data_IF_129458036567
#
_entry.id   IF_129458036567
#
_cell.length_a   1.000
_cell.length_b   1.000
_cell.length_c   1.000
_cell.angle_alpha   90.00
_cell.angle_beta   90.00
_cell.angle_gamma   90.00
#
_symmetry.space_group_name_H-M   'P 1'
#
loop_
_entity.id
_entity.type
_entity.pdbx_description
1 polymer ?
#
# COMPACT_ATOMS: atom_id res chain seq x y z
N UNK A 1 13.46 1.51 19.79
CA UNK A 1 14.28 0.48 19.11
C UNK A 1 13.68 -1.04 18.98
N UNK A 2 13.26 -1.11 17.96
CA UNK A 2 12.88 -2.75 17.49
C UNK A 2 14.39 -3.45 17.11
N UNK A 3 14.85 -4.72 17.86
CA UNK A 3 15.91 -5.26 17.40
C UNK A 3 15.60 -5.73 15.86
N UNK A 4 16.10 -5.85 15.13
CA UNK A 4 16.20 -6.31 13.74
C UNK A 4 16.88 -7.26 13.72
N UNK A 5 15.91 -9.20 14.32
CA UNK A 5 16.31 -9.96 14.01
C UNK A 5 16.72 -10.28 12.25
N UNK A 6 17.46 -10.45 12.42
CA UNK A 6 18.40 -10.77 10.92
C UNK A 6 17.94 -12.61 10.76
N UNK A 7 16.31 -12.67 10.43
CA UNK A 7 16.09 -14.13 9.97
C UNK A 7 16.80 -15.10 9.11
N UNK A 8 17.61 -16.09 9.28
CA UNK A 8 17.74 -16.49 7.99
C UNK A 8 16.48 -17.18 6.98
N UNK A 9 16.96 -17.42 5.86
CA UNK A 9 15.69 -17.13 5.10
C UNK A 9 15.18 -18.91 4.51
N UNK A 10 16.17 -19.64 4.99
CA UNK A 10 15.95 -21.23 4.59
C UNK A 10 15.60 -21.47 6.43
N UNK A 11 15.52 -21.14 7.49
CA UNK A 11 15.08 -21.27 8.36
C UNK A 11 13.75 -20.73 8.70
N UNK A 12 13.34 -19.50 8.10
CA UNK A 12 12.04 -18.73 8.11
C UNK A 12 11.05 -20.22 6.84
N UNK A 13 11.86 -20.16 5.99
CA UNK A 13 10.78 -21.19 4.83
C UNK A 13 10.68 -22.97 5.31
N UNK A 14 11.27 -23.43 6.31
CA UNK A 14 11.31 -24.44 6.63
C UNK A 14 10.98 -24.30 7.63
N UNK A 15 10.55 -23.11 8.59
CA UNK A 15 9.65 -23.00 9.47
C UNK A 15 8.16 -23.42 8.86
N UNK A 16 7.64 -21.97 7.88
CA UNK A 16 6.79 -21.69 7.25
C UNK A 16 5.93 -23.24 6.39
N UNK A 17 6.89 -23.98 6.10
CA UNK A 17 6.12 -25.27 5.62
C UNK A 17 6.04 -26.35 6.80
N UNK A 18 6.78 -26.22 7.89
CA UNK A 18 6.92 -27.44 9.12
C UNK A 18 4.41 -26.46 9.83
N UNK A 19 5.00 -25.81 9.49
CA UNK A 19 3.62 -24.51 10.06
C UNK A 19 2.29 -24.08 8.97
N UNK A 20 2.02 -25.09 8.33
CA UNK A 20 1.10 -23.76 7.23
C UNK A 20 -0.12 -23.43 8.09
N UNK A 21 -0.31 -23.73 9.29
CA UNK A 21 -1.74 -23.08 9.93
C UNK A 21 -1.36 -21.67 10.71
N UNK A 22 -0.05 -21.67 10.89
CA UNK A 22 0.52 -20.83 12.28
C UNK A 22 0.33 -19.39 11.78
N UNK A 23 0.38 -19.29 10.28
CA UNK A 23 0.57 -17.76 10.14
C UNK A 23 -0.77 -17.11 9.57
N UNK A 24 -0.80 -16.03 10.51
CA UNK A 24 -2.06 -15.53 9.94
C UNK A 24 -2.30 -14.19 10.14
N UNK A 25 -1.04 -13.38 9.82
CA UNK A 25 -0.24 -12.33 9.58
C UNK A 25 1.14 -11.88 8.73
N UNK A 26 1.00 -11.26 8.13
CA UNK A 26 2.80 -11.20 7.74
C UNK A 26 2.22 -9.59 7.07
N UNK A 27 3.96 -9.22 7.86
CA UNK A 27 4.49 -7.45 7.10
C UNK A 27 5.42 -7.82 6.01
N UNK A 28 5.25 -7.63 4.89
CA UNK A 28 6.50 -7.76 3.59
C UNK A 28 7.05 -6.66 3.92
N UNK A 29 8.22 -6.39 4.82
CA UNK A 29 9.31 -5.51 4.63
C UNK A 29 9.89 -5.05 3.81
N UNK A 30 10.83 -4.47 3.30
CA UNK A 30 12.20 -4.16 2.34
C UNK A 30 13.35 -5.81 2.32
N UNK A 31 12.99 -6.40 3.19
CA UNK A 31 13.46 -8.37 2.86
C UNK A 31 13.54 -8.44 1.56
N UNK A 32 14.70 -9.22 1.11
CA UNK A 32 14.17 -10.39 -0.06
C UNK A 32 13.54 -11.77 0.07
N UNK A 33 12.86 -11.48 1.19
CA UNK A 33 12.13 -12.51 1.82
C UNK A 33 10.84 -12.38 1.45
N UNK A 34 10.27 -10.74 1.09
CA UNK A 34 8.73 -10.53 0.46
C UNK A 34 8.78 -10.68 -1.04
N UNK A 35 9.72 -11.05 -1.87
CA UNK A 35 9.88 -11.39 -2.90
C UNK A 35 9.85 -13.09 -3.28
N UNK A 36 10.50 -13.59 -2.11
CA UNK A 36 9.68 -15.20 -2.39
C UNK A 36 8.28 -15.46 -1.79
N UNK A 37 7.75 -14.41 -1.15
CA UNK A 37 6.95 -15.02 -0.71
C UNK A 37 5.76 -15.39 -1.44
N UNK A 38 4.96 -16.33 -0.61
CA UNK A 38 3.58 -16.77 -1.83
C UNK A 38 2.48 -16.99 -0.51
N UNK A 39 1.80 -16.14 -0.78
CA UNK A 39 0.36 -15.89 0.14
C UNK A 39 -0.20 -17.61 0.06
N UNK A 40 -1.02 -17.88 -1.27
CA UNK A 40 -1.42 -18.83 -1.39
C UNK A 40 -0.85 -20.34 -0.64
N UNK A 41 0.33 -20.35 0.00
CA UNK A 41 1.01 -21.57 0.42
C UNK A 41 0.70 -21.43 1.80
N UNK A 42 -0.67 -20.26 2.40
CA UNK A 42 -0.30 -20.30 3.76
C UNK A 42 -2.30 -20.18 3.88
N UNK A 43 -2.44 -21.36 4.65
CA UNK A 43 -3.73 -21.49 4.25
C UNK A 43 -4.51 -21.31 5.71
N UNK A 44 -3.76 -20.10 6.85
CA UNK A 44 -4.83 -19.52 7.30
C UNK A 44 -4.10 -17.86 7.40
N UNK A 45 -3.67 -17.38 6.52
CA UNK A 45 -3.06 -16.32 6.25
C UNK A 45 -4.48 -15.09 5.98
N UNK A 46 -4.83 -14.24 6.85
CA UNK A 46 -6.04 -13.52 6.56
C UNK A 46 -5.57 -12.16 6.23
N UNK A 47 -4.35 -11.69 6.79
CA UNK A 47 -3.75 -9.88 6.43
C UNK A 47 -2.44 -10.02 5.72
N UNK A 48 -2.03 -9.21 4.73
CA UNK A 48 -0.79 -9.08 4.46
C UNK A 48 -0.88 -7.69 4.44
N UNK A 49 0.25 -7.50 4.75
CA UNK A 49 0.74 -5.84 5.31
C UNK A 49 2.07 -5.37 3.87
N UNK A 50 1.62 -4.43 3.12
CA UNK A 50 2.81 -4.22 2.37
C UNK A 50 3.39 -2.93 2.64
N UNK A 51 4.58 -2.45 3.25
CA UNK A 51 4.90 -1.24 3.11
C UNK A 51 5.07 -0.44 1.79
N UNK A 52 4.83 0.44 1.75
CA UNK A 52 5.00 1.46 0.18
C UNK A 52 6.15 1.92 0.14
N UNK A 53 6.63 2.18 -1.05
CA UNK A 53 7.01 3.35 -2.23
C UNK A 53 7.02 3.25 -3.63
N UNK A 54 7.04 3.90 -4.37
CA UNK A 54 6.71 4.38 -5.79
C UNK A 54 7.93 2.91 -6.54
N UNK A 55 8.70 2.46 -5.71
CA UNK A 55 9.85 1.55 -6.24
C UNK A 55 8.84 -0.11 -6.63
N UNK A 56 7.99 -0.74 -5.82
CA UNK A 56 7.03 -1.78 -6.01
C UNK A 56 6.10 -1.55 -6.56
N UNK A 57 5.83 -0.42 -7.62
CA UNK A 57 4.10 -0.57 -8.78
C UNK A 57 4.76 -1.76 -9.41
N UNK A 58 5.00 -3.10 -9.12
CA UNK A 58 4.86 -4.07 -10.24
C UNK A 58 3.50 -4.59 -10.55
N UNK A 59 3.05 -5.06 -11.93
CA UNK A 59 1.94 -5.19 -12.24
C UNK A 59 0.79 -5.75 -11.69
N UNK A 60 -0.34 -5.35 -11.62
CA UNK A 60 -1.02 -6.10 -10.80
C UNK A 60 -1.52 -7.39 -11.29
N UNK A 61 -0.95 -7.84 -11.99
CA UNK A 61 -0.83 -9.45 -12.34
C UNK A 61 0.12 -10.37 -11.99
N UNK A 62 1.04 -9.58 -11.09
CA UNK A 62 1.92 -10.25 -10.03
C UNK A 62 1.74 -10.32 -8.50
N UNK A 63 0.27 -9.53 -8.44
CA UNK A 63 -0.10 -9.50 -7.53
C UNK A 63 -0.61 -10.77 -6.84
N UNK A 64 -1.16 -11.87 -7.68
CA UNK A 64 -1.79 -12.69 -7.44
C UNK A 64 -1.09 -14.29 -6.50
N UNK A 65 0.46 -14.57 -7.00
CA UNK A 65 1.14 -15.39 -6.34
C UNK A 65 1.65 -14.72 -5.14
N UNK A 66 1.80 -13.66 -4.94
CA UNK A 66 2.64 -12.97 -3.78
C UNK A 66 1.36 -12.51 -2.91
N UNK A 67 0.38 -11.62 -2.67
CA UNK A 67 -0.37 -10.96 -1.78
C UNK A 67 -1.88 -11.67 -1.62
N UNK A 68 -2.20 -12.67 -3.61
CA UNK A 68 -3.69 -12.98 -3.03
C UNK A 68 -3.23 -14.57 -2.68
N UNK A 69 -4.50 -15.34 -1.53
CA UNK A 69 -4.46 -16.36 -0.91
C UNK A 69 -6.11 -16.50 -0.69
N UNK A 70 -6.56 -17.64 -1.06
CA UNK A 70 -7.83 -18.31 -0.73
C UNK A 70 -8.66 -17.42 0.42
N UNK A 71 -7.24 -17.28 1.60
CA UNK A 71 -7.23 -17.39 2.85
C UNK A 71 -7.16 -15.71 3.31
N UNK A 72 -6.64 -15.17 2.51
CA UNK A 72 -6.24 -13.54 2.66
C UNK A 72 -7.76 -12.44 2.74
N UNK A 73 -8.51 -12.20 3.49
CA UNK A 73 -9.54 -11.22 3.55
C UNK A 73 -8.93 -9.58 3.72
N UNK A 74 -7.76 -9.27 4.13
CA UNK A 74 -7.52 -8.16 4.34
C UNK A 74 -5.63 -8.10 3.76
N UNK A 75 -6.22 -7.17 2.96
CA UNK A 75 -4.62 -6.21 2.37
C UNK A 75 -4.44 -4.69 2.87
N UNK A 76 -3.17 -4.47 3.34
CA UNK A 76 -3.00 -3.45 3.97
C UNK A 76 -1.92 -3.04 3.49
N UNK A 77 -1.93 -1.76 2.72
CA UNK A 77 -0.94 -0.79 1.85
C UNK A 77 -0.69 0.26 2.91
N UNK A 78 0.48 0.32 3.64
CA UNK A 78 1.16 0.91 4.68
C UNK A 78 2.22 2.19 3.59
N UNK A 79 1.52 3.17 3.68
CA UNK A 79 2.42 4.42 3.47
C UNK A 79 2.95 5.38 4.16
N UNK A 80 2.66 5.22 5.60
CA UNK A 80 3.08 5.70 6.65
C UNK A 80 4.53 5.35 6.99
N UNK A 81 4.79 3.98 6.38
CA UNK A 81 6.12 2.87 6.71
C UNK A 81 7.31 4.23 6.90
N UNK A 82 7.84 4.69 8.63
CA UNK A 82 8.89 5.43 8.63
C UNK A 82 10.13 5.29 8.01
N UNK A 83 10.56 4.52 6.99
CA UNK A 83 11.79 4.61 6.35
C UNK A 83 11.53 5.10 4.62
N UNK A 84 10.28 4.58 4.69
CA UNK A 84 9.83 5.02 3.09
C UNK A 84 8.45 5.63 2.70
N UNK A 85 8.47 6.19 3.77
CA UNK A 85 6.97 7.23 3.81
C UNK A 85 6.68 7.60 1.97
N UNK A 86 5.09 7.32 1.43
CA UNK A 86 5.06 8.25 0.51
C UNK A 86 4.71 9.65 1.14
N UNK A 87 5.48 10.28 0.26
CA UNK A 87 5.33 11.64 0.24
C UNK A 87 3.78 12.63 0.13
N UNK A 88 3.36 12.06 -0.99
CA UNK A 88 2.06 12.37 -1.44
C UNK A 88 1.51 11.00 -2.01
N UNK A 89 0.26 10.77 -2.33
CA UNK A 89 -0.98 9.68 -2.42
C UNK A 89 -1.46 10.41 -3.84
N UNK A 90 -0.73 10.42 -4.78
CA UNK A 90 -0.81 11.04 -6.75
C UNK A 90 -1.71 9.97 -7.66
N UNK A 91 -1.68 10.54 -8.59
CA UNK A 91 -2.48 9.68 -9.81
C UNK A 91 -1.63 8.10 -9.91
N UNK A 92 -0.25 8.39 -9.45
CA UNK A 92 0.26 6.82 -9.53
C UNK A 92 -0.17 5.91 -9.05
N UNK A 93 -0.19 6.21 -7.35
CA UNK A 93 -0.94 5.38 -5.90
C UNK A 93 -2.24 4.60 -6.54
N UNK A 94 -3.09 6.27 -7.03
CA UNK A 94 -4.74 6.01 -7.32
C UNK A 94 -4.50 4.91 -8.59
N UNK A 95 -3.67 5.06 -9.79
CA UNK A 95 -4.25 4.27 -10.57
C UNK A 95 -3.59 2.53 -10.17
N UNK A 96 -2.59 2.27 -9.71
CA UNK A 96 -1.83 1.29 -8.74
C UNK A 96 -3.27 0.62 -8.42
N UNK A 97 -4.01 1.32 -7.12
CA UNK A 97 -4.57 0.46 -6.85
C UNK A 97 -6.45 0.30 -7.01
N UNK A 98 -6.47 1.18 -8.14
CA UNK A 98 -7.73 0.74 -9.10
C UNK A 98 -7.58 -0.13 -10.01
N UNK A 99 -6.10 -0.20 -10.83
CA UNK A 99 -5.57 -1.61 -11.46
C UNK A 99 -5.57 -2.94 -10.53
N UNK A 100 -4.81 -3.18 -9.01
CA UNK A 100 -5.58 -4.31 -8.25
C UNK A 100 -6.42 -4.16 -7.85
N UNK A 101 -7.72 -3.21 -7.53
CA UNK A 101 -9.02 -3.54 -7.60
C UNK A 101 -9.81 -4.40 -8.81
N UNK A 102 -9.89 -3.69 -9.69
CA UNK A 102 -9.89 -4.34 -10.87
C UNK A 102 -9.84 -5.74 -11.23
N UNK A 103 -8.23 -5.69 -10.89
CA UNK A 103 -8.09 -7.31 -11.08
C UNK A 103 -8.21 -8.43 -10.29
N UNK A 104 -8.43 -8.06 -8.75
CA UNK A 104 -8.91 -8.86 -8.42
C UNK A 104 -10.66 -8.80 -8.44
N UNK A 105 -11.28 -7.85 -8.99
CA UNK A 105 -13.00 -8.30 -9.30
C UNK A 105 -12.76 -9.40 -10.71
N UNK A 106 -11.89 -9.42 -11.22
CA UNK A 106 -11.66 -10.46 -12.78
C UNK A 106 -11.20 -11.31 -12.42
N UNK A 107 -10.66 -11.92 -11.34
CA UNK A 107 -9.99 -13.03 -10.69
C UNK A 107 -10.65 -14.53 -10.77
N UNK A 108 -10.12 -15.07 -11.55
CA UNK A 108 -11.35 -16.34 -11.75
C UNK A 108 -11.44 -16.91 -10.43
N UNK A 109 -12.32 -18.67 -10.09
CA UNK A 109 -12.74 -19.36 -8.98
C UNK A 109 -11.73 -19.82 -8.40
N UNK A 110 -10.54 -20.23 -9.17
CA UNK A 110 -9.58 -20.81 -8.45
C UNK A 110 -8.45 -19.55 -8.02
N UNK A 111 -8.68 -18.41 -8.69
CA UNK A 111 -8.13 -17.33 -7.79
C UNK A 111 -9.07 -16.63 -6.69
N UNK A 112 -10.35 -17.02 -7.07
CA UNK A 112 -11.16 -16.24 -6.02
C UNK A 112 -10.42 -15.49 -4.58
N UNK A 113 -10.15 -14.45 -4.75
CA UNK A 113 -9.03 -13.89 -3.09
C UNK A 113 -10.47 -13.89 -2.26
N UNK A 114 -10.18 -14.44 -0.81
CA UNK A 114 -11.28 -14.08 -0.06
C UNK A 114 -10.80 -12.28 0.58
N UNK A 115 -10.68 -11.67 -0.53
CA UNK A 115 -9.99 -10.46 0.03
C UNK A 115 -11.21 -9.36 -0.62
N UNK A 116 -11.71 -8.88 0.75
CA UNK A 116 -12.97 -8.02 0.86
C UNK A 116 -12.45 -6.87 1.33
N UNK A 117 -11.39 -6.19 2.06
CA UNK A 117 -11.18 -5.08 2.48
C UNK A 117 -9.91 -4.64 2.17
N UNK A 118 -9.44 -3.67 1.86
CA UNK A 118 -7.85 -3.06 1.64
C UNK A 118 -7.98 -1.30 2.46
N UNK A 119 -7.26 -1.82 3.41
CA UNK A 119 -7.06 -0.60 4.49
C UNK A 119 -5.67 -0.08 3.71
N UNK A 120 -5.49 1.11 3.34
CA UNK A 120 -4.75 2.26 3.44
C UNK A 120 -4.56 3.21 4.26
N UNK A 121 -3.07 2.81 4.92
CA UNK A 121 -2.27 3.48 5.89
C UNK A 121 -1.48 5.11 5.35
N UNK A 122 -2.44 6.07 4.96
CA UNK A 122 -1.69 7.08 4.52
C UNK A 122 -2.00 8.25 5.55
N UNK A 123 -0.86 8.38 6.72
CA UNK A 123 -0.67 9.60 7.58
C UNK A 123 0.78 9.96 7.16
N UNK A 124 0.57 11.41 6.04
CA UNK A 124 2.22 11.57 6.07
C UNK A 124 2.66 12.50 7.39
N UNK A 125 4.02 12.60 7.39
CA UNK A 125 4.57 13.94 8.42
C UNK A 125 4.35 14.90 7.75
N UNK A 126 3.07 16.10 8.46
CA UNK A 126 3.07 17.25 7.74
C UNK A 126 4.44 18.18 7.90
N UNK A 127 5.72 17.40 8.50
CA UNK A 127 6.53 18.51 8.38
C UNK A 127 7.32 18.01 7.11
N UNK A 128 7.37 17.49 6.62
CA UNK A 128 7.64 16.37 5.58
C UNK A 128 7.14 16.15 4.22
N UNK A 129 5.48 16.53 4.36
CA UNK A 129 4.61 15.99 3.22
C UNK A 129 5.01 17.42 2.18
N UNK A 130 5.32 16.58 1.02
CA UNK A 130 5.42 17.50 -0.25
C UNK A 130 4.46 17.46 -1.30
N UNK A 131 3.23 18.06 -1.24
CA UNK A 131 2.13 18.33 -2.26
C UNK A 131 2.58 18.21 -3.48
N UNK A 132 2.28 16.95 -4.58
CA UNK A 132 2.84 17.17 -6.06
C UNK A 132 1.55 18.06 -6.84
N UNK A 133 0.11 17.88 -6.64
CA UNK A 133 -1.15 18.59 -7.39
C UNK A 133 -1.98 19.56 -6.03
N UNK A 134 -1.73 20.52 -6.80
CA UNK A 134 -1.74 21.70 -6.07
C UNK A 134 -3.56 21.76 -6.63
N UNK A 135 -4.19 21.00 -7.20
CA UNK A 135 -5.74 21.62 -7.54
C UNK A 135 -6.24 20.73 -7.04
N UNK A 136 -5.97 19.00 -6.79
CA UNK A 136 -6.56 17.84 -6.12
C UNK A 136 -5.61 17.47 -4.58
N UNK A 137 -6.33 17.65 -3.67
CA UNK A 137 -6.13 16.97 -2.57
C UNK A 137 -6.63 15.80 -2.35
N UNK A 138 -5.19 14.96 -1.44
CA UNK A 138 -5.21 13.27 -1.70
C UNK A 138 -6.36 12.48 -1.16
N UNK A 139 -7.14 13.40 0.10
CA UNK A 139 -8.19 12.36 0.62
C UNK A 139 -9.19 12.66 -0.52
N UNK A 140 -8.97 13.57 -1.56
CA UNK A 140 -10.68 13.24 -2.76
C UNK A 140 -10.64 12.52 -3.14
N UNK A 141 -9.35 11.96 -3.87
CA UNK A 141 -8.49 11.01 -4.64
C UNK A 141 -9.13 9.31 -4.04
N UNK A 142 -8.34 9.23 -2.89
CA UNK A 142 -8.90 7.99 -1.97
C UNK A 142 -10.59 7.94 -1.72
N UNK A 143 -10.78 9.23 -1.80
CA UNK A 143 -12.96 9.06 -1.09
C UNK A 143 -13.36 8.82 -2.78
N UNK A 144 -13.00 9.39 -3.77
CA UNK A 144 -13.28 8.62 -5.14
C UNK A 144 -13.33 7.42 -5.38
N UNK A 145 -12.10 6.58 -4.75
CA UNK A 145 -11.35 5.32 -5.06
C UNK A 145 -12.40 4.38 -4.16
N UNK A 146 -12.47 5.30 -2.98
CA UNK A 146 -13.73 3.88 -2.14
C UNK A 146 -14.75 3.81 -2.98
N UNK A 147 -15.67 5.01 -3.42
CA UNK A 147 -17.04 4.95 -3.94
C UNK A 147 -16.35 3.89 -5.64
N UNK A 148 -15.45 3.81 -6.21
CA UNK A 148 -14.76 3.03 -7.13
C UNK A 148 -15.07 1.22 -6.72
N UNK A 149 -14.00 0.94 -5.78
CA UNK A 149 -14.36 0.04 -4.95
C UNK A 149 -15.31 -0.34 -4.49
N UNK A 150 -15.64 0.07 -4.29
CA UNK A 150 -17.34 -0.40 -3.30
C UNK A 150 -18.28 -0.90 -4.67
N UNK A 151 -18.80 -0.76 -5.66
CA UNK A 151 -18.98 -0.85 -6.96
C UNK A 151 -18.50 -1.96 -7.58
N UNK A 152 -16.96 -2.49 -7.19
CA UNK A 152 -16.25 -3.76 -7.38
C UNK A 152 -16.35 -4.67 -6.33
N UNK A 153 -17.51 -4.55 -5.25
CA UNK A 153 -17.40 -5.33 -4.03
C UNK A 153 -16.68 -5.41 -2.87
N UNK A 154 -15.14 -4.67 -3.28
CA UNK A 154 -14.21 -4.02 -2.08
C UNK A 154 -14.55 -3.18 -1.20
N UNK A 155 -14.44 -2.74 0.06
CA UNK A 155 -14.45 -2.28 1.16
C UNK A 155 -12.75 -1.33 0.78
N UNK A 156 -12.60 -0.37 0.82
CA UNK A 156 -11.36 0.57 1.41
C UNK A 156 -11.65 1.22 2.14
N UNK A 157 -10.82 0.87 3.38
CA UNK A 157 -10.81 1.78 4.43
C UNK A 157 -9.16 2.35 4.40
N UNK A 158 -9.28 3.97 5.17
CA UNK A 158 -8.05 4.45 5.58
C UNK A 158 -8.04 5.39 5.90
N UNK A 159 -7.00 5.81 6.57
CA UNK A 159 -6.94 6.67 7.99
C UNK A 159 -7.20 8.25 7.63
N UNK A 160 -8.34 8.54 8.39
CA UNK A 160 -8.28 9.87 7.87
C UNK A 160 -7.44 11.11 8.01
N UNK A 161 -7.92 12.51 7.44
CA UNK A 161 -6.88 13.09 7.04
C UNK A 161 -6.06 13.57 8.41
N UNK A 162 -4.73 13.42 8.30
CA UNK A 162 -3.88 14.32 9.18
C UNK A 162 -3.75 15.58 8.57
N UNK A 163 -3.81 15.91 7.18
CA UNK A 163 -3.35 17.18 6.91
C UNK A 163 -4.72 18.06 7.04
N UNK A 164 -5.06 18.94 6.66
CA UNK A 164 -6.51 19.24 6.62
C UNK A 164 -6.40 20.17 4.82
N UNK A 165 -7.27 20.52 4.14
CA UNK A 165 -7.34 20.87 3.05
C UNK A 165 -6.90 22.25 2.93
N UNK A 166 -7.04 22.97 4.16
CA UNK A 166 -6.60 24.62 4.30
C UNK A 166 -5.00 24.81 4.66
N UNK A 167 -4.21 23.12 5.27
CA UNK A 167 -2.80 23.54 5.38
C UNK A 167 -2.44 23.03 4.03
N UNK A 168 -2.94 21.87 3.88
CA UNK A 168 -2.92 20.98 2.04
C UNK A 168 -2.37 22.43 0.91
N UNK A 169 -3.19 23.35 0.81
CA UNK A 169 -3.03 24.40 -0.23
C UNK A 169 -1.89 25.25 0.36
N UNK A 170 -1.78 25.40 1.44
CA UNK A 170 -0.85 26.77 2.15
C UNK A 170 0.56 25.91 1.75
N UNK A 171 0.58 24.39 1.58
CA UNK A 171 2.04 23.71 1.71
C UNK A 171 2.25 23.71 -0.09
N UNK A 172 1.06 23.53 -0.76
CA UNK A 172 0.99 23.60 -2.23
C UNK A 172 1.68 25.36 -2.25
N UNK A 173 0.97 26.10 -1.97
CA UNK A 173 1.74 27.75 -1.96
C UNK A 173 3.13 27.94 -2.04
N UNK A 174 4.25 27.26 -0.78
CA UNK A 174 5.43 27.42 -0.43
C UNK A 174 6.21 26.46 -1.25
N UNK A 175 5.32 25.55 -1.46
CA UNK A 175 6.19 24.98 -2.60
C UNK A 175 6.52 25.56 -4.10
N UNK A 176 5.44 25.97 -4.68
CA UNK A 176 5.59 26.90 -5.95
C UNK A 176 6.46 27.40 -5.74
N UNK A 177 6.63 28.74 -5.06
CA UNK A 177 7.20 29.68 -4.44
C UNK A 177 9.12 29.53 -4.51
N UNK A 178 8.82 27.92 -3.81
CA UNK A 178 10.56 27.37 -3.77
C UNK A 178 11.05 26.90 -5.20
N UNK A 179 10.04 26.49 -6.13
CA UNK A 179 10.65 26.18 -7.29
C UNK A 179 10.91 27.25 -8.11
N UNK A 180 9.54 28.31 -8.32
CA UNK A 180 10.10 29.55 -9.00
C UNK A 180 11.53 30.04 -8.18
N UNK A 181 12.02 29.84 -7.50
CA UNK A 181 13.12 30.69 -6.47
C UNK A 181 14.25 29.95 -6.91
N UNK A 182 14.55 28.57 -7.38
CA UNK A 182 15.33 27.97 -7.64
C UNK A 182 15.46 28.09 -9.57
N UNK A 183 14.75 28.09 -9.92
CA UNK A 183 14.49 28.61 -11.55
C UNK A 183 14.87 29.87 -11.77
N UNK A 184 15.01 30.94 -11.07
CA UNK A 184 15.35 32.09 -11.14
C UNK A 184 16.67 32.47 -10.86
N UNK A 185 17.35 31.52 -10.31
CA UNK A 185 19.06 30.95 -9.73
C UNK A 185 19.65 30.44 -10.68
N UNK A 186 19.43 30.59 -11.98
CA UNK A 186 20.63 29.59 -13.53
C UNK A 186 20.27 30.55 -14.40
#
# INVERSE_FOLDING_TARGET
>A
MAAEAIVDRNLFSAWLKAHPHALRRIILGHSPLAAEFHAARSRNLRTVTCPGSQKRFVPPSTIDEQLLSPAVHTFVWNLSFHEIACEDFGEREEDWLRGMAKFIAVATPDLHPALRTIELNFDPDPHHFLPTDPEEYPWDRITRLEQELRVLGLELKYTPPSVTREEYEELCRVSQRIDERRDTAI
#
